data_IF_625019232577
#
_entry.id   IF_625019232577
#
_cell.length_a   1.000
_cell.length_b   1.000
_cell.length_c   1.000
_cell.angle_alpha   90.00
_cell.angle_beta   90.00
_cell.angle_gamma   90.00
#
_symmetry.space_group_name_H-M   'P 1'
#
loop_
_entity.id
_entity.type
_entity.pdbx_description
1 polymer ?
#
# COMPACT_ATOMS: atom_id res chain seq x y z
N UNK A 1 32.30 26.61 -7.37
CA UNK A 1 32.31 25.62 -6.68
C UNK A 1 31.46 26.28 -5.57
N UNK A 2 29.54 26.41 -5.96
CA UNK A 2 29.42 24.94 -5.54
C UNK A 2 29.05 24.52 -4.52
N UNK A 3 27.70 24.50 -3.79
CA UNK A 3 26.77 23.57 -4.07
C UNK A 3 25.40 24.11 -3.61
N UNK A 4 24.25 24.43 -4.44
CA UNK A 4 23.21 25.11 -4.02
C UNK A 4 22.45 23.41 -3.48
N UNK A 5 21.77 24.09 -2.43
CA UNK A 5 20.51 23.41 -1.27
C UNK A 5 19.58 23.16 -2.29
N UNK A 6 19.47 21.85 -2.98
CA UNK A 6 18.41 20.98 -3.57
C UNK A 6 17.28 21.18 -2.68
N UNK A 7 16.14 21.88 -2.46
CA UNK A 7 15.19 21.75 -1.50
C UNK A 7 14.19 20.39 -2.57
N UNK A 8 14.46 19.61 -1.27
CA UNK A 8 13.67 17.84 -1.40
C UNK A 8 12.45 18.52 -1.66
N UNK A 9 11.74 18.65 -3.21
CA UNK A 9 10.46 18.63 -2.67
C UNK A 9 9.38 18.09 -1.93
N UNK A 10 8.52 18.33 -1.54
CA UNK A 10 7.61 17.96 -0.64
C UNK A 10 6.43 17.78 -1.35
N UNK A 11 6.40 17.05 -2.14
CA UNK A 11 5.50 16.98 -2.83
C UNK A 11 5.21 15.41 -3.42
N UNK A 12 4.42 14.50 -2.63
CA UNK A 12 3.57 13.45 -2.07
C UNK A 12 2.41 13.65 -3.21
N UNK A 13 2.19 14.33 -4.34
CA UNK A 13 0.92 14.68 -5.02
C UNK A 13 1.02 13.78 -6.43
N UNK A 14 1.07 12.56 -6.21
CA UNK A 14 0.88 11.69 -7.42
C UNK A 14 -0.89 10.49 -6.79
N UNK A 15 -1.62 11.12 -7.39
CA UNK A 15 -2.85 10.29 -7.15
C UNK A 15 -2.74 9.73 -8.48
N UNK A 16 -2.43 8.35 -8.27
CA UNK A 16 -2.24 7.49 -9.23
C UNK A 16 -3.57 6.54 -9.54
N UNK A 17 -4.29 6.17 -10.67
CA UNK A 17 -5.02 5.69 -10.67
C UNK A 17 -5.20 3.86 -9.91
N UNK A 18 -4.47 3.71 -9.32
CA UNK A 18 -3.91 2.17 -9.19
C UNK A 18 -4.49 2.00 -7.64
N UNK A 19 -4.63 0.52 -6.65
CA UNK A 19 -4.94 0.68 -5.89
C UNK A 19 -3.71 0.61 -4.62
N UNK A 20 -3.37 0.97 -4.25
CA UNK A 20 -2.24 1.05 -3.34
C UNK A 20 -2.52 -0.14 -1.69
N UNK A 21 -1.61 -0.94 -1.40
CA UNK A 21 -1.53 -1.51 -0.35
C UNK A 21 -0.08 -1.02 0.45
N UNK A 22 -0.31 -0.86 1.65
CA UNK A 22 0.99 -0.35 2.29
C UNK A 22 0.76 -1.30 3.34
N UNK A 23 2.23 -1.54 3.63
CA UNK A 23 3.17 -2.18 5.17
C UNK A 23 3.55 -0.94 5.94
N UNK A 24 3.06 -0.41 6.63
CA UNK A 24 4.27 0.86 7.49
C UNK A 24 4.97 -0.62 8.77
N UNK A 25 6.22 -0.20 8.47
CA UNK A 25 7.10 -1.46 8.94
C UNK A 25 7.97 -1.19 10.10
N UNK A 26 8.10 0.25 10.54
CA UNK A 26 9.03 0.67 11.61
C UNK A 26 8.30 1.35 12.49
N UNK A 27 7.45 2.62 12.27
CA UNK A 27 7.11 3.36 12.75
C UNK A 27 5.37 3.40 12.58
N UNK A 28 4.90 4.02 13.59
CA UNK A 28 2.82 4.11 13.07
C UNK A 28 2.93 5.65 11.98
N UNK A 29 1.90 5.62 11.39
CA UNK A 29 1.67 6.70 10.13
C UNK A 29 -0.14 6.87 10.26
N UNK A 30 0.15 8.17 9.76
CA UNK A 30 -0.83 9.07 9.63
C UNK A 30 -1.13 9.61 8.28
N UNK A 31 -2.26 9.59 7.84
CA UNK A 31 -3.03 10.49 6.74
C UNK A 31 -4.54 10.98 6.43
N UNK A 32 -4.64 11.79 5.73
CA UNK A 32 -6.13 11.99 5.46
C UNK A 32 -6.87 11.41 4.90
N UNK A 33 -7.44 10.56 4.62
CA UNK A 33 -8.76 10.35 3.77
C UNK A 33 -9.91 10.31 4.11
N UNK A 34 -11.05 10.49 3.46
CA UNK A 34 -12.06 11.11 3.19
C UNK A 34 -12.63 11.53 4.63
N UNK A 35 -11.80 12.94 4.11
CA UNK A 35 -12.03 13.67 5.47
C UNK A 35 -11.75 13.17 7.03
N UNK A 36 -11.49 11.85 7.50
CA UNK A 36 -11.39 11.60 8.75
C UNK A 36 -9.16 11.10 8.90
N UNK A 37 -9.02 11.42 9.86
CA UNK A 37 -7.64 11.24 9.78
C UNK A 37 -7.73 9.70 10.78
N UNK A 38 -6.49 8.64 9.67
CA UNK A 38 -6.72 7.27 10.03
C UNK A 38 -4.97 7.53 10.59
N UNK A 39 -5.04 6.15 11.93
CA UNK A 39 -3.60 6.01 12.30
C UNK A 39 -3.46 4.49 11.84
N UNK A 40 -2.33 4.47 11.51
CA UNK A 40 -1.46 3.04 11.30
C UNK A 40 -0.48 2.33 11.91
N UNK A 41 -0.52 1.88 13.02
CA UNK A 41 0.63 1.29 13.43
C UNK A 41 1.26 0.59 12.89
N UNK A 42 2.60 0.50 13.31
CA UNK A 42 3.80 -0.45 12.82
C UNK A 42 3.06 -1.74 12.70
N UNK A 43 3.75 -2.25 11.75
CA UNK A 43 3.37 -3.41 11.32
C UNK A 43 2.26 -3.99 10.83
N UNK A 44 1.48 -2.94 11.28
CA UNK A 44 -0.10 -2.59 10.20
C UNK A 44 -0.34 -2.74 8.75
N UNK A 45 -1.16 -2.71 7.72
CA UNK A 45 -1.29 -2.88 6.31
C UNK A 45 -2.75 -1.82 6.57
N UNK A 46 -2.50 -0.94 5.10
CA UNK A 46 -3.48 -0.09 4.90
C UNK A 46 -3.24 -0.31 3.35
N UNK A 47 -5.22 0.36 3.55
CA UNK A 47 -5.49 0.38 1.92
C UNK A 47 -6.08 2.02 1.56
N UNK A 48 -5.76 1.81 0.26
CA UNK A 48 -5.87 3.85 -0.34
C UNK A 48 -6.77 2.84 -1.84
N UNK A 49 -7.71 3.41 -1.78
CA UNK A 49 -8.84 3.13 -2.71
C UNK A 49 -8.71 3.68 -4.35
N UNK A 50 -8.79 3.60 -5.62
CA UNK A 50 -7.99 3.98 -6.50
C UNK A 50 -8.99 5.08 -6.57
N UNK A 51 -8.54 6.46 -7.28
CA UNK A 51 -9.03 7.88 -7.80
C UNK A 51 -9.73 8.66 -6.30
N UNK A 52 -8.94 8.25 -5.06
CA UNK A 52 -9.27 9.27 -3.94
C UNK A 52 -8.18 9.49 -3.43
N UNK A 53 -8.63 10.62 -3.17
CA UNK A 53 -7.45 11.41 -2.24
C UNK A 53 -7.17 11.39 -1.03
N UNK A 54 -5.75 11.36 -0.91
CA UNK A 54 -5.31 11.01 0.14
C UNK A 54 -4.01 12.04 0.46
N UNK A 55 -3.76 12.52 1.74
CA UNK A 55 -2.35 13.08 2.18
C UNK A 55 -1.58 12.60 3.32
N UNK A 56 -0.32 12.40 2.93
CA UNK A 56 0.34 12.10 4.64
C UNK A 56 -0.18 13.53 5.61
N UNK A 57 -0.36 13.06 6.68
CA UNK A 57 -0.31 14.25 7.53
C UNK A 57 0.54 14.66 8.15
N UNK A 58 2.02 15.05 7.35
CA UNK A 58 3.13 15.47 7.46
C UNK A 58 3.70 15.82 9.22
N UNK A 59 2.96 15.10 10.24
CA UNK A 59 3.64 14.37 11.72
C UNK A 59 5.01 13.91 11.22
N UNK A 60 5.23 14.01 10.28
CA UNK A 60 7.15 13.68 10.19
C UNK A 60 7.73 14.75 10.33
N UNK A 61 7.42 15.72 9.89
CA UNK A 61 8.21 17.16 9.64
C UNK A 61 8.84 17.86 11.03
N UNK A 62 9.54 17.06 11.88
CA UNK A 62 10.22 17.64 13.27
C UNK A 62 9.96 17.14 14.57
N UNK A 63 9.55 16.06 14.73
CA UNK A 63 10.24 15.36 16.06
C UNK A 63 10.68 13.92 16.12
N UNK A 64 10.85 13.20 14.62
CA UNK A 64 11.32 12.11 14.25
C UNK A 64 13.15 12.29 14.15
N UNK A 65 13.62 11.85 14.82
CA UNK A 65 15.38 10.95 14.58
C UNK A 65 15.85 10.11 12.99
N UNK A 66 14.30 9.47 12.60
CA UNK A 66 14.89 8.67 11.54
C UNK A 66 13.79 8.31 10.96
N UNK A 67 13.90 8.76 9.50
CA UNK A 67 12.56 7.76 8.07
C UNK A 67 11.84 7.24 8.63
N UNK A 68 10.77 7.34 8.00
CA UNK A 68 9.99 5.73 8.18
C UNK A 68 10.08 5.05 6.94
N UNK A 69 9.72 3.76 7.14
CA UNK A 69 9.87 2.79 6.11
C UNK A 69 8.36 2.12 5.72
N UNK A 70 7.86 2.41 4.75
CA UNK A 70 6.82 1.71 4.37
C UNK A 70 7.40 0.86 2.70
N UNK A 71 6.38 -0.49 3.00
CA UNK A 71 6.50 -1.23 2.08
C UNK A 71 5.41 -0.97 1.35
N UNK A 72 5.18 -0.14 0.35
CA UNK A 72 4.15 -0.06 -1.12
C UNK A 72 3.78 -0.89 -2.02
N UNK A 73 2.84 -1.67 -2.31
CA UNK A 73 2.64 -2.10 -3.61
C UNK A 73 1.08 -1.86 -4.43
N UNK A 74 1.43 -1.37 -5.75
CA UNK A 74 0.20 -0.64 -6.16
C UNK A 74 0.11 -1.88 -7.40
N UNK A 75 -1.59 -2.22 -6.95
CA UNK A 75 -2.04 -3.28 -8.14
C UNK A 75 -2.40 -2.63 -8.76
N UNK A 76 -2.68 -2.87 -10.29
CA UNK A 76 -3.65 -2.46 -11.32
C UNK A 76 -4.60 -3.24 -11.03
N UNK A 77 -6.06 -2.05 -11.38
CA UNK A 77 -7.45 -2.48 -10.97
C UNK A 77 -8.02 -3.80 -11.64
N UNK A 78 -7.59 -3.90 -13.25
CA UNK A 78 -7.95 -4.96 -14.05
C UNK A 78 -7.45 -6.56 -13.63
N UNK A 79 -6.27 -6.56 -12.62
CA UNK A 79 -5.43 -7.76 -12.74
C UNK A 79 -6.25 -7.98 -10.98
N UNK A 80 -6.83 -7.20 -10.28
CA UNK A 80 -7.54 -6.97 -8.95
C UNK A 80 -8.74 -7.75 -9.08
N UNK A 81 -9.67 -6.82 -10.21
CA UNK A 81 -10.97 -7.21 -10.85
C UNK A 81 -11.02 -8.94 -11.15
N UNK A 82 -10.14 -8.99 -12.07
CA UNK A 82 -9.76 -10.97 -12.42
C UNK A 82 -9.36 -12.03 -11.17
N UNK A 83 -8.53 -11.37 -10.18
CA UNK A 83 -8.60 -12.27 -9.47
C UNK A 83 -9.65 -12.55 -8.34
N UNK A 84 -10.64 -11.32 -8.02
CA UNK A 84 -11.79 -11.27 -7.21
C UNK A 84 -13.01 -12.25 -8.25
N UNK A 85 -12.97 -12.43 -9.82
CA UNK A 85 -13.69 -12.79 -10.19
C UNK A 85 -13.81 -14.23 -10.42
N UNK A 86 -12.22 -14.60 -10.37
CA UNK A 86 -11.74 -15.87 -10.44
C UNK A 86 -11.91 -16.64 -9.44
N UNK A 87 -11.85 -16.20 -7.83
CA UNK A 87 -12.08 -16.43 -6.73
C UNK A 87 -13.18 -16.66 -6.00
N UNK A 88 -14.49 -15.50 -6.17
CA UNK A 88 -15.44 -14.67 -5.79
C UNK A 88 -16.47 -14.62 -6.99
N UNK A 89 -16.30 -15.05 -7.64
CA UNK A 89 -17.29 -14.79 -8.72
C UNK A 89 -17.62 -13.39 -9.02
N UNK A 90 -16.80 -12.56 -8.32
CA UNK A 90 -16.94 -11.04 -8.46
C UNK A 90 -16.30 -10.32 -9.41
N UNK A 91 -16.53 -9.67 -10.75
CA UNK A 91 -16.27 -8.88 -11.44
C UNK A 91 -15.71 -7.66 -11.23
N UNK A 92 -16.67 -6.96 -9.93
CA UNK A 92 -16.07 -5.47 -9.89
C UNK A 92 -15.29 -5.69 -8.64
N UNK A 93 -14.31 -4.57 -8.97
CA UNK A 93 -13.33 -3.76 -7.79
C UNK A 93 -14.08 -4.10 -6.12
N UNK A 94 -13.08 -4.90 -4.71
CA UNK A 94 -13.79 -5.28 -3.95
C UNK A 94 -13.99 -3.79 -3.24
N UNK A 95 -15.08 -3.26 -2.60
CA UNK A 95 -14.55 -2.04 -1.73
C UNK A 95 -14.40 -2.21 -0.12
N UNK A 96 -13.18 -2.09 0.15
CA UNK A 96 -13.26 -2.17 2.01
C UNK A 96 -13.45 -1.24 2.49
N UNK A 97 -14.22 -1.37 3.78
CA UNK A 97 -14.82 -0.32 4.40
C UNK A 97 -14.19 -0.26 5.68
N UNK A 98 -12.65 -1.36 6.36
CA UNK A 98 -11.95 -1.03 7.08
C UNK A 98 -10.77 -1.22 6.10
N UNK A 99 -10.32 0.52 6.42
CA UNK A 99 -8.70 0.54 6.01
C UNK A 99 -7.40 0.64 6.56
N UNK A 100 -7.89 0.25 7.64
CA UNK A 100 -6.27 -0.42 8.63
C UNK A 100 -6.84 -1.89 8.69
N UNK A 101 -5.57 -2.76 8.60
CA UNK A 101 -5.97 -4.14 8.73
C UNK A 101 -5.10 -4.83 9.76
N UNK A 102 -5.21 -4.88 11.07
CA UNK A 102 -4.75 -5.51 12.42
C UNK A 102 -4.49 -6.75 12.81
N UNK A 103 -4.13 -7.31 11.20
CA UNK A 103 -3.77 -9.34 11.08
C UNK A 103 -2.37 -9.27 11.10
N UNK A 104 -1.65 -9.85 12.06
CA UNK A 104 0.03 -9.96 12.36
C UNK A 104 0.29 -11.19 10.97
N UNK A 105 -0.97 -11.75 11.01
CA UNK A 105 -0.31 -13.01 9.36
C UNK A 105 -0.67 -12.26 8.63
N UNK A 106 -1.59 -11.48 8.11
CA UNK A 106 -1.76 -11.18 6.62
C UNK A 106 -0.69 -10.36 6.42
N UNK A 107 -0.42 -9.77 7.34
CA UNK A 107 0.86 -8.45 7.28
C UNK A 107 2.29 -9.09 6.91
N UNK A 108 2.32 -10.37 7.75
CA UNK A 108 3.24 -11.32 7.42
C UNK A 108 3.46 -11.50 6.06
N UNK A 109 1.94 -12.22 5.08
CA UNK A 109 2.04 -12.26 3.96
C UNK A 109 2.64 -11.76 3.01
N UNK A 110 1.61 -10.20 3.21
CA UNK A 110 1.98 -9.51 2.56
C UNK A 110 3.34 -8.89 2.27
N UNK A 111 4.39 -9.22 3.64
CA UNK A 111 5.72 -9.21 3.59
C UNK A 111 6.02 -10.07 2.91
N UNK A 112 6.56 -11.11 2.95
CA UNK A 112 6.87 -12.52 1.81
C UNK A 112 6.54 -11.64 0.53
N UNK A 113 4.97 -11.43 -0.10
CA UNK A 113 4.56 -11.19 -1.52
C UNK A 113 5.63 -10.46 -2.44
N UNK A 114 5.43 -8.85 -1.20
CA UNK A 114 6.21 -8.17 -1.69
C UNK A 114 7.83 -8.10 -2.25
N UNK A 115 8.32 -8.78 -0.87
CA UNK A 115 9.95 -9.22 -1.58
C UNK A 115 9.77 -10.09 -2.18
N UNK A 116 9.40 -11.05 -2.84
CA UNK A 116 9.00 -12.36 -3.93
C UNK A 116 8.97 -10.98 -5.20
N UNK A 117 7.61 -10.26 -5.25
CA UNK A 117 7.39 -9.43 -6.05
C UNK A 117 8.42 -8.13 -6.74
N UNK A 118 9.70 -8.31 -5.89
CA UNK A 118 11.05 -6.92 -6.00
C UNK A 118 11.75 -7.83 -7.07
N UNK A 119 11.72 -9.17 -7.43
CA UNK A 119 12.49 -9.78 -8.36
C UNK A 119 11.78 -10.01 -9.86
N UNK A 120 12.64 -10.23 -10.54
CA UNK A 120 12.71 -10.70 -12.30
C UNK A 120 11.25 -11.47 -12.02
N UNK A 121 10.36 -11.64 -12.91
CA UNK A 121 9.38 -12.60 -12.48
C UNK A 121 8.47 -12.14 -14.13
N UNK A 122 8.11 -13.87 -14.92
CA UNK A 122 7.50 -13.41 -16.35
C UNK A 122 5.86 -12.83 -15.89
N UNK A 123 4.92 -12.31 -16.19
CA UNK A 123 3.82 -12.17 -16.08
C UNK A 123 2.86 -13.22 -15.42
N UNK A 124 2.83 -14.04 -16.24
CA UNK A 124 2.41 -14.98 -15.85
C UNK A 124 2.86 -15.74 -13.90
N UNK A 125 3.89 -15.60 -13.63
CA UNK A 125 4.34 -16.01 -12.33
C UNK A 125 4.15 -14.50 -11.22
N UNK A 126 3.64 -13.31 -11.92
CA UNK A 126 3.04 -12.30 -11.00
C UNK A 126 1.66 -12.44 -10.73
N UNK A 127 1.06 -13.12 -11.71
CA UNK A 127 -0.36 -12.95 -11.65
C UNK A 127 -0.41 -14.00 -10.80
N UNK A 128 0.30 -15.67 -10.75
CA UNK A 128 0.18 -16.77 -9.75
C UNK A 128 0.50 -16.35 -8.12
N UNK A 129 1.46 -15.34 -7.75
CA UNK A 129 1.59 -14.74 -6.39
C UNK A 129 0.43 -13.85 -6.13
N UNK A 130 0.13 -13.05 -7.00
CA UNK A 130 -1.07 -11.36 -6.53
C UNK A 130 -2.15 -12.79 -6.31
N UNK A 131 -2.57 -14.07 -7.31
CA UNK A 131 -3.42 -14.73 -7.20
C UNK A 131 -3.05 -15.77 -5.60
N UNK A 132 -2.51 -15.85 -5.28
CA UNK A 132 -1.99 -16.78 -4.05
C UNK A 132 -2.26 -15.66 -2.88
N UNK A 133 -1.45 -14.84 -2.58
CA UNK A 133 -1.69 -13.64 -1.87
C UNK A 133 -3.46 -12.66 -1.27
N UNK A 134 -4.26 -13.43 -2.75
CA UNK A 134 -5.61 -12.55 -2.59
C UNK A 134 -6.91 -14.09 -2.04
N UNK A 135 -6.54 -14.91 -1.74
CA UNK A 135 -6.96 -15.83 -1.86
C UNK A 135 -6.43 -16.94 -0.64
N UNK A 136 -5.38 -16.64 -0.25
CA UNK A 136 -5.34 -17.12 1.18
C UNK A 136 -5.79 -17.17 2.23
N UNK A 137 -6.63 -18.24 2.28
CA UNK A 137 -7.46 -18.21 3.74
C UNK A 137 -6.23 -18.39 4.79
N UNK A 138 -6.57 -17.41 6.13
CA UNK A 138 -6.23 -17.18 7.29
C UNK A 138 -7.12 -18.84 7.72
#
# INVERSE_FOLDING_TARGET
MEAGARKLDSSAHLAKITRAVALACDYPSEYDYRKSVHFVPAGSLSIIHPGEMHSGTGRDIGDRQTPAIFRMMYAEPRAVSQVFADAFGQSSLPFFTSLIILDDALASLYLRFHQASQGKASRLEQDERLQAFLTERN
#
